data_IF_084120372668
#
_entry.id   IF_084120372668
#
_cell.length_a   1.000
_cell.length_b   1.000
_cell.length_c   1.000
_cell.angle_alpha   90.00
_cell.angle_beta   90.00
_cell.angle_gamma   90.00
#
_symmetry.space_group_name_H-M   'P 1'
#
loop_
_entity.id
_entity.type
_entity.pdbx_description
1 polymer ?
#
# COMPACT_ATOMS: atom_id res chain seq x y z
N UNK A 1 -55.72 -48.34 54.44
CA UNK A 1 -55.23 -49.81 54.33
C UNK A 1 -56.03 -50.31 52.92
N UNK A 2 -55.11 -51.28 52.47
CA UNK A 2 -55.64 -51.90 51.25
C UNK A 2 -54.94 -51.83 49.68
N UNK A 3 -54.51 -52.53 48.62
CA UNK A 3 -53.25 -52.41 47.90
C UNK A 3 -54.84 -52.73 47.16
N UNK A 4 -54.25 -51.66 45.27
CA UNK A 4 -53.69 -53.15 44.37
C UNK A 4 -53.86 -52.28 43.11
N UNK A 5 -51.96 -52.98 42.70
CA UNK A 5 -51.69 -52.20 41.63
C UNK A 5 -52.03 -53.18 40.33
N UNK A 6 -52.20 -52.36 39.04
CA UNK A 6 -51.64 -53.19 38.00
C UNK A 6 -51.28 -52.08 36.79
N UNK A 7 -50.46 -52.49 35.83
CA UNK A 7 -50.02 -51.95 34.24
C UNK A 7 -49.86 -50.66 34.10
N UNK A 8 -48.81 -49.96 34.26
CA UNK A 8 -47.69 -50.56 33.01
C UNK A 8 -48.34 -50.21 31.52
N UNK A 9 -47.57 -49.18 30.94
CA UNK A 9 -47.05 -48.32 29.11
C UNK A 9 -46.53 -47.37 29.18
N UNK A 10 -45.17 -48.21 28.82
CA UNK A 10 -43.73 -47.13 29.17
C UNK A 10 -44.18 -47.00 27.07
N UNK A 11 -43.83 -45.27 27.08
CA UNK A 11 -43.41 -44.72 25.64
C UNK A 11 -42.50 -43.92 26.17
N UNK A 12 -41.43 -44.73 25.62
CA UNK A 12 -39.54 -43.83 25.33
C UNK A 12 -39.87 -43.05 24.49
N UNK A 13 -39.52 -41.67 25.01
CA UNK A 13 -39.20 -40.08 24.90
C UNK A 13 -37.06 -40.82 24.42
N UNK A 14 -36.91 -41.24 22.84
CA UNK A 14 -35.42 -41.00 22.40
C UNK A 14 -35.02 -39.38 22.35
N UNK A 15 -34.28 -39.24 23.40
CA UNK A 15 -33.75 -37.60 22.94
C UNK A 15 -32.35 -37.95 21.92
N UNK A 16 -32.42 -37.45 20.81
CA UNK A 16 -31.58 -37.87 19.46
C UNK A 16 -30.72 -36.21 20.10
N UNK A 17 -29.60 -36.50 20.77
CA UNK A 17 -28.50 -35.27 20.71
C UNK A 17 -27.88 -35.39 19.94
N UNK A 18 -28.15 -34.18 18.98
CA UNK A 18 -26.52 -34.13 17.82
C UNK A 18 -25.72 -33.46 18.63
N UNK A 19 -24.79 -34.08 18.40
CA UNK A 19 -23.64 -33.46 19.24
C UNK A 19 -22.73 -33.06 17.77
N UNK A 20 -23.02 -31.92 17.49
CA UNK A 20 -22.03 -31.80 16.02
C UNK A 20 -20.78 -31.36 16.61
N UNK A 21 -19.77 -32.48 15.97
CA UNK A 21 -18.76 -31.61 15.81
C UNK A 21 -18.10 -31.12 14.72
N UNK A 22 -18.16 -29.59 15.79
CA UNK A 22 -17.34 -28.72 15.35
C UNK A 22 -16.04 -29.25 15.03
N UNK A 23 -15.44 -29.18 13.57
CA UNK A 23 -14.54 -29.39 13.85
C UNK A 23 -13.72 -28.27 13.06
N UNK A 24 -12.77 -27.49 13.86
CA UNK A 24 -12.86 -26.44 14.07
C UNK A 24 -11.74 -26.39 12.91
N UNK A 25 -11.91 -26.01 11.92
CA UNK A 25 -10.74 -25.85 10.47
C UNK A 25 -10.55 -24.35 11.24
N UNK A 26 -8.62 -25.04 11.55
CA UNK A 26 -8.10 -23.76 11.67
C UNK A 26 -7.55 -23.22 10.47
N UNK A 27 -8.78 -22.22 10.40
CA UNK A 27 -8.46 -20.95 9.16
C UNK A 27 -7.33 -20.14 9.57
N UNK A 28 -5.80 -20.49 9.29
CA UNK A 28 -5.33 -19.80 9.35
C UNK A 28 -5.61 -18.90 8.78
N UNK A 29 -5.61 -17.39 9.70
CA UNK A 29 -6.33 -16.18 9.10
C UNK A 29 -5.40 -15.60 8.13
N UNK A 30 -6.04 -15.39 6.82
CA UNK A 30 -5.13 -14.99 6.27
C UNK A 30 -4.16 -13.78 5.91
N UNK A 31 -2.62 -13.78 5.92
CA UNK A 31 -2.02 -12.64 6.18
C UNK A 31 -1.62 -12.33 4.46
N UNK A 32 -2.31 -11.43 4.24
CA UNK A 32 -1.95 -10.33 3.38
C UNK A 32 -0.58 -10.04 2.96
N UNK A 33 0.18 -9.64 4.18
CA UNK A 33 1.63 -9.09 4.20
C UNK A 33 2.59 -10.80 3.71
N UNK A 34 2.60 -11.37 3.43
CA UNK A 34 3.06 -12.50 2.93
C UNK A 34 2.96 -12.87 1.31
N UNK A 35 1.93 -12.27 0.92
CA UNK A 35 1.64 -12.24 -0.52
C UNK A 35 2.51 -11.39 -1.40
N UNK A 36 2.92 -12.35 -2.56
CA UNK A 36 3.98 -11.31 -3.12
C UNK A 36 2.96 -10.08 -4.04
N UNK A 37 4.32 -9.54 -4.59
CA UNK A 37 3.91 -8.28 -5.29
C UNK A 37 3.86 -7.22 -4.65
N UNK A 38 3.91 -5.83 -5.20
CA UNK A 38 3.55 -4.55 -4.83
C UNK A 38 2.14 -4.39 -4.24
N UNK A 39 1.48 -4.91 -3.75
CA UNK A 39 0.22 -5.20 -2.93
C UNK A 39 -0.49 -3.49 -2.82
N UNK A 40 0.46 -2.95 -1.80
CA UNK A 40 0.54 -1.40 -1.77
C UNK A 40 -0.10 -0.49 -2.64
N UNK A 41 1.21 -0.53 -3.77
CA UNK A 41 1.17 -0.08 -5.39
C UNK A 41 -0.47 -0.34 -5.82
N UNK A 42 -0.83 -1.61 -5.78
CA UNK A 42 -2.14 -1.84 -6.52
C UNK A 42 -3.48 -1.47 -5.77
N UNK A 43 -3.38 -1.41 -4.15
CA UNK A 43 -4.43 -0.87 -3.54
C UNK A 43 -4.46 0.38 -3.60
N UNK A 44 -3.18 1.55 -3.78
CA UNK A 44 -3.33 2.95 -3.62
C UNK A 44 -3.79 3.29 -5.59
N UNK A 45 -3.42 2.29 -6.48
CA UNK A 45 -4.27 2.78 -7.93
C UNK A 45 -5.63 2.47 -7.88
N UNK A 46 -6.38 1.75 -6.48
CA UNK A 46 -7.31 1.22 -6.68
C UNK A 46 -7.25 -0.31 -7.81
N UNK A 47 -6.76 -0.99 -7.66
CA UNK A 47 -6.72 -2.07 -8.93
C UNK A 47 -7.41 -2.97 -7.51
N UNK A 48 -8.23 -4.11 -8.57
CA UNK A 48 -9.19 -4.92 -7.92
C UNK A 48 -8.13 -6.54 -8.19
N UNK A 49 -8.27 -6.85 -6.78
CA UNK A 49 -7.55 -8.45 -6.82
C UNK A 49 -8.40 -9.56 -7.49
N UNK A 50 -7.70 -10.88 -7.80
CA UNK A 50 -8.16 -11.59 -9.32
C UNK A 50 -8.23 -12.67 -8.22
N UNK A 51 -8.24 -13.44 -8.36
CA UNK A 51 -8.01 -14.80 -7.28
C UNK A 51 -8.39 -16.32 -8.68
N UNK A 52 -7.79 -17.27 -7.90
CA UNK A 52 -7.83 -18.19 -8.70
C UNK A 52 -8.73 -19.12 -8.31
N UNK A 53 -9.19 -19.20 -6.91
CA UNK A 53 -9.92 -19.69 -6.01
C UNK A 53 -10.56 -18.60 -5.24
N UNK A 54 -11.46 -18.44 -4.50
CA UNK A 54 -12.22 -17.17 -3.75
C UNK A 54 -11.62 -17.32 -2.37
N UNK A 55 -11.06 -18.73 -1.71
CA UNK A 55 -10.53 -19.35 -0.98
C UNK A 55 -9.11 -18.91 -0.75
N UNK A 56 -8.36 -18.89 -2.10
CA UNK A 56 -7.00 -18.46 -2.12
C UNK A 56 -6.50 -16.67 -1.39
N UNK A 57 -5.64 -17.32 -0.44
CA UNK A 57 -5.15 -15.92 0.44
C UNK A 57 -4.39 -14.74 -0.36
N UNK A 58 -4.18 -15.10 -1.28
CA UNK A 58 -3.19 -14.41 -2.54
C UNK A 58 -3.92 -14.33 -3.88
N UNK A 59 -3.82 -13.24 -4.20
CA UNK A 59 -4.47 -12.51 -5.78
C UNK A 59 -2.92 -13.21 -6.43
N UNK A 60 -3.52 -13.65 -7.75
CA UNK A 60 -2.52 -14.36 -9.04
C UNK A 60 -2.49 -13.05 -9.95
N UNK A 61 -3.22 -12.02 -9.77
CA UNK A 61 -2.76 -10.84 -10.51
C UNK A 61 -4.08 -9.61 -9.78
N UNK A 62 -3.64 -8.46 -10.17
CA UNK A 62 -4.86 -7.25 -10.40
C UNK A 62 -5.00 -7.23 -11.81
N UNK A 63 -6.74 -6.64 -11.48
CA UNK A 63 -6.90 -5.47 -12.69
C UNK A 63 -6.93 -4.26 -12.53
N UNK A 64 -6.18 -3.56 -13.32
CA UNK A 64 -6.12 -2.00 -13.60
C UNK A 64 -6.32 -1.53 -14.60
N UNK A 65 -7.06 -2.40 -15.03
CA UNK A 65 -8.04 -1.67 -16.34
C UNK A 65 -8.54 -0.12 -16.67
N UNK A 66 -9.29 0.33 -15.86
CA UNK A 66 -9.22 1.59 -15.25
C UNK A 66 -8.39 2.61 -15.60
N UNK A 67 -6.82 2.39 -15.31
CA UNK A 67 -5.82 2.83 -15.69
C UNK A 67 -5.61 3.66 -17.45
N UNK A 68 -6.19 2.77 -17.91
CA UNK A 68 -5.63 2.64 -19.51
C UNK A 68 -6.69 3.71 -19.94
N UNK A 69 -7.61 4.34 -19.02
CA UNK A 69 -8.54 4.67 -20.15
C UNK A 69 -8.84 6.64 -19.59
N UNK A 70 -7.30 6.72 -18.68
CA UNK A 70 -7.06 7.96 -18.34
C UNK A 70 -6.04 9.01 -19.54
N UNK A 71 -7.20 9.95 -19.71
CA UNK A 71 -6.18 10.94 -20.70
C UNK A 71 -5.08 11.06 -19.86
N UNK A 72 -3.58 11.28 -20.80
CA UNK A 72 -2.94 12.09 -20.46
C UNK A 72 -2.68 13.63 -20.00
N UNK A 73 -3.73 14.26 -20.20
CA UNK A 73 -3.94 15.78 -20.25
C UNK A 73 -4.86 15.95 -18.90
N UNK A 74 -5.30 15.08 -18.49
CA UNK A 74 -6.02 15.39 -16.96
C UNK A 74 -5.35 14.79 -15.75
N UNK A 75 -5.54 15.40 -14.31
CA UNK A 75 -4.54 14.99 -13.33
C UNK A 75 -5.94 14.35 -12.67
N UNK A 76 -5.91 13.19 -11.57
CA UNK A 76 -6.58 12.25 -11.25
C UNK A 76 -6.25 12.41 -9.67
N UNK A 77 -7.28 12.70 -8.77
CA UNK A 77 -6.95 12.21 -7.27
C UNK A 77 -8.68 12.12 -7.24
N UNK A 78 -8.57 10.50 -5.55
CA UNK A 78 -10.04 10.05 -5.65
C UNK A 78 -10.65 9.53 -6.43
N UNK A 79 -10.32 9.04 -7.60
CA UNK A 79 -11.19 9.04 -8.96
C UNK A 79 -11.41 9.92 -10.22
N UNK A 80 -11.44 11.37 -9.25
CA UNK A 80 -12.25 12.29 -10.12
C UNK A 80 -10.79 13.48 -10.85
N UNK A 81 -11.21 13.54 -11.87
CA UNK A 81 -10.52 13.98 -13.10
C UNK A 81 -10.52 15.32 -12.72
N UNK A 82 -9.54 16.44 -13.01
CA UNK A 82 -8.78 17.40 -13.27
C UNK A 82 -8.52 18.19 -14.65
N UNK A 83 -9.06 19.18 -15.00
CA UNK A 83 -8.63 19.50 -16.67
C UNK A 83 -7.61 20.84 -16.08
N UNK A 84 -6.55 21.02 -17.07
CA UNK A 84 -5.28 21.65 -16.92
C UNK A 84 -6.10 23.14 -16.19
N UNK A 85 -5.46 23.64 -15.07
CA UNK A 85 -5.48 25.01 -14.68
C UNK A 85 -6.62 25.02 -13.67
N UNK A 86 -7.23 23.92 -13.08
CA UNK A 86 -8.31 23.79 -11.80
C UNK A 86 -7.91 23.45 -10.64
N UNK A 87 -7.89 24.40 -10.13
CA UNK A 87 -7.10 24.20 -8.58
C UNK A 87 -8.04 22.69 -8.26
N UNK A 88 -7.10 22.02 -7.07
CA UNK A 88 -7.33 21.21 -6.16
C UNK A 88 -8.40 21.49 -5.68
N UNK A 89 -9.95 20.26 -5.53
CA UNK A 89 -10.99 21.06 -4.41
C UNK A 89 -10.47 20.45 -2.92
N UNK A 90 -10.94 21.32 -1.98
CA UNK A 90 -11.19 21.17 -0.63
C UNK A 90 -11.51 19.85 0.04
N UNK A 91 -12.07 19.29 -0.50
CA UNK A 91 -12.71 17.76 0.00
C UNK A 91 -11.36 16.59 -0.47
N UNK A 92 -11.00 16.88 -1.31
CA UNK A 92 -9.55 16.07 -2.03
C UNK A 92 -8.30 16.35 -1.37
N UNK A 93 -7.91 17.44 -0.80
CA UNK A 93 -6.90 18.03 -0.16
C UNK A 93 -6.41 17.81 0.80
N UNK A 94 -5.34 17.14 0.85
CA UNK A 94 -4.52 16.85 2.26
C UNK A 94 -3.78 18.53 3.41
N UNK A 95 -4.01 18.26 4.18
CA UNK A 95 -3.42 19.43 4.54
C UNK A 95 -1.77 20.04 4.08
N UNK A 96 -0.77 19.67 3.43
CA UNK A 96 0.09 19.76 3.14
C UNK A 96 -0.39 20.09 1.19
N UNK A 97 -1.55 20.27 0.68
CA UNK A 97 -1.92 20.31 -0.94
C UNK A 97 -1.41 21.86 -0.58
N UNK A 98 -1.39 22.78 -0.52
CA UNK A 98 -1.40 24.20 -0.22
C UNK A 98 -1.18 24.46 -1.95
N UNK A 99 -2.57 25.09 -2.27
CA UNK A 99 -2.30 25.85 -3.69
C UNK A 99 -2.25 24.80 -5.03
N UNK A 100 -2.70 23.63 -4.73
CA UNK A 100 -2.73 22.61 -5.72
C UNK A 100 -3.47 22.43 -7.04
N UNK A 101 -2.87 23.00 -8.22
CA UNK A 101 -3.89 22.62 -9.76
C UNK A 101 -3.16 21.80 -10.82
N UNK A 102 -4.35 21.32 -11.07
CA UNK A 102 -3.84 20.26 -12.58
C UNK A 102 -2.55 21.23 -13.38
N UNK A 103 -1.63 20.91 -13.80
CA UNK A 103 -0.45 21.38 -14.73
C UNK A 103 -0.15 20.86 -15.68
N UNK A 104 0.05 20.88 -16.81
CA UNK A 104 0.72 20.61 -17.94
C UNK A 104 2.25 20.22 -17.37
N UNK A 105 2.44 18.47 -17.16
CA UNK A 105 3.73 18.33 -16.93
C UNK A 105 4.78 18.09 -18.19
N UNK A 106 6.02 17.93 -17.97
CA UNK A 106 7.11 18.02 -18.76
C UNK A 106 7.22 17.23 -19.69
N UNK A 107 6.84 16.00 -19.57
CA UNK A 107 6.45 14.91 -20.36
C UNK A 107 5.23 14.70 -21.04
N UNK A 108 4.46 16.23 -21.39
CA UNK A 108 3.10 15.98 -21.74
C UNK A 108 1.76 15.45 -21.15
N UNK A 109 2.49 14.56 -19.74
CA UNK A 109 1.38 14.27 -18.87
C UNK A 109 0.85 14.85 -17.94
N UNK A 110 -0.50 15.38 -17.86
CA UNK A 110 -0.91 16.58 -16.43
C UNK A 110 -0.80 16.29 -14.95
N UNK A 111 0.02 16.64 -14.31
CA UNK A 111 0.36 16.57 -13.04
C UNK A 111 -0.21 17.73 -11.95
N UNK A 112 -0.82 17.13 -10.50
CA UNK A 112 -0.53 18.17 -9.61
C UNK A 112 0.80 18.94 -9.32
N UNK A 113 0.52 20.05 -9.56
CA UNK A 113 1.71 20.83 -8.91
C UNK A 113 1.14 21.87 -7.66
N UNK A 114 1.72 21.59 -6.48
CA UNK A 114 1.68 22.17 -5.48
C UNK A 114 2.54 23.45 -4.96
N UNK A 115 2.19 24.45 -3.82
CA UNK A 115 3.00 24.82 -3.36
C UNK A 115 4.26 24.20 -2.69
N UNK A 116 5.56 24.35 -3.08
CA UNK A 116 6.38 23.54 -1.41
C UNK A 116 6.22 24.47 -0.30
N UNK A 117 5.83 24.03 0.77
CA UNK A 117 5.70 23.70 2.15
C UNK A 117 6.75 23.84 2.93
N UNK A 118 7.54 25.30 2.88
CA UNK A 118 8.79 25.15 4.14
C UNK A 118 8.25 25.23 5.24
N UNK A 119 8.26 24.07 6.20
CA UNK A 119 8.19 24.08 7.70
C UNK A 119 9.30 24.83 8.48
N UNK A 120 9.70 25.41 8.61
CA UNK A 120 11.02 25.82 8.36
C UNK A 120 10.96 26.04 10.73
N UNK A 121 11.68 25.27 11.26
CA UNK A 121 11.82 25.25 12.54
C UNK A 121 12.93 25.64 13.03
N UNK A 122 12.79 26.57 14.30
CA UNK A 122 14.04 26.88 15.08
C UNK A 122 13.77 25.43 15.82
N UNK A 123 14.85 24.74 16.88
CA UNK A 123 14.36 24.07 18.05
C UNK A 123 13.69 25.06 19.05
N UNK A 124 12.80 24.06 19.41
CA UNK A 124 12.06 24.58 20.42
C UNK A 124 13.02 25.10 21.67
N UNK A 125 12.43 26.45 22.51
CA UNK A 125 13.05 26.42 23.61
C UNK A 125 12.76 25.94 24.51
N UNK A 126 14.12 25.42 26.03
CA UNK A 126 13.64 24.96 26.73
C UNK A 126 13.11 24.75 27.47
N UNK A 127 12.53 23.61 27.77
CA UNK A 127 11.30 22.89 28.13
C UNK A 127 10.22 23.51 27.80
N UNK A 128 10.04 23.80 26.39
CA UNK A 128 8.98 23.56 25.42
C UNK A 128 9.18 22.86 24.62
N UNK A 129 7.99 22.64 23.59
CA UNK A 129 7.40 21.25 22.90
C UNK A 129 6.71 22.21 22.15
N UNK A 130 6.58 21.48 20.91
CA UNK A 130 6.20 21.72 19.62
C UNK A 130 4.54 20.79 19.54
N UNK A 131 3.35 21.50 19.72
CA UNK A 131 2.04 20.10 19.08
C UNK A 131 2.04 19.78 17.88
N UNK A 132 1.84 18.98 17.48
CA UNK A 132 1.59 18.13 16.36
C UNK A 132 0.33 18.77 15.72
N UNK A 133 0.01 18.22 14.65
CA UNK A 133 -2.00 18.62 14.38
C UNK A 133 -1.79 17.35 13.49
N UNK A 134 -2.63 16.53 13.45
CA UNK A 134 -3.17 15.82 11.59
C UNK A 134 -4.07 16.25 10.73
N UNK A 135 -4.15 17.86 10.98
CA UNK A 135 -4.90 18.57 10.41
C UNK A 135 -4.23 19.90 9.99
N UNK A 136 -3.05 19.47 10.43
CA UNK A 136 -2.17 20.66 9.57
C UNK A 136 -0.85 20.34 8.81
N UNK A 137 0.05 21.59 8.04
CA UNK A 137 1.10 20.28 7.12
C UNK A 137 2.41 20.59 7.77
N UNK A 138 2.58 21.61 8.75
CA UNK A 138 3.37 21.81 9.80
C UNK A 138 3.14 21.95 10.88
N UNK A 139 3.96 21.92 11.93
CA UNK A 139 3.73 21.63 13.75
C UNK A 139 2.98 22.75 13.62
N UNK A 140 2.69 22.55 14.69
CA UNK A 140 1.77 23.71 15.69
C UNK A 140 2.35 24.39 16.88
N UNK A 141 1.69 25.29 17.18
CA UNK A 141 2.22 26.14 18.10
C UNK A 141 3.20 25.51 18.98
N UNK A 142 4.04 26.15 19.59
CA UNK A 142 5.50 26.38 20.76
C UNK A 142 4.40 26.12 21.57
N UNK A 143 4.77 25.12 22.59
CA UNK A 143 3.82 25.21 24.18
C UNK A 143 5.40 24.99 25.61
N UNK A 144 5.06 26.02 26.33
CA UNK A 144 6.20 26.13 27.02
C UNK A 144 5.35 25.75 28.33
N UNK A 145 5.00 24.69 29.11
CA UNK A 145 4.50 24.99 30.42
C UNK A 145 5.29 25.13 31.67
N UNK A 146 4.36 25.53 32.52
CA UNK A 146 5.23 25.94 34.04
C UNK A 146 6.13 25.27 34.28
N UNK A 147 5.78 23.72 34.54
CA UNK A 147 6.47 22.69 34.79
C UNK A 147 6.19 21.31 33.96
N UNK A 148 7.41 21.07 33.46
CA UNK A 148 7.47 19.76 32.32
C UNK A 148 6.69 18.51 32.38
N UNK A 149 6.10 18.41 33.76
CA UNK A 149 5.38 17.04 34.41
C UNK A 149 4.37 17.81 33.68
N UNK A 150 3.96 18.94 33.86
CA UNK A 150 2.28 19.30 33.26
C UNK A 150 2.08 18.99 31.44
N UNK A 151 2.82 18.39 31.34
CA UNK A 151 2.63 18.18 29.70
C UNK A 151 1.37 17.13 29.63
N UNK A 152 0.73 17.33 28.85
CA UNK A 152 -0.83 16.49 28.45
C UNK A 152 -0.15 15.17 28.27
N UNK A 153 -0.51 13.43 28.51
CA UNK A 153 -0.66 12.56 28.23
C UNK A 153 -1.65 11.66 27.72
N UNK A 154 -1.61 11.18 27.01
CA UNK A 154 -2.42 9.99 26.33
C UNK A 154 -2.41 8.65 25.91
N UNK A 155 -3.15 7.84 26.80
CA UNK A 155 -3.16 6.58 26.71
C UNK A 155 -3.52 5.91 25.53
N UNK A 156 -3.08 5.09 25.09
CA UNK A 156 -3.10 3.86 23.51
C UNK A 156 -2.80 2.81 23.49
N UNK A 157 -3.80 1.93 23.66
CA UNK A 157 -3.61 0.50 24.08
C UNK A 157 -2.73 0.13 25.01
N UNK A 158 -2.31 0.92 26.16
CA UNK A 158 -1.11 0.66 27.38
C UNK A 158 0.20 1.44 27.25
N UNK A 159 -0.21 1.86 25.98
CA UNK A 159 1.40 2.99 25.72
C UNK A 159 1.09 4.64 26.01
N UNK A 160 2.08 5.24 26.39
CA UNK A 160 1.40 6.56 26.87
C UNK A 160 2.63 7.49 26.43
N UNK A 161 1.81 8.36 25.25
CA UNK A 161 2.44 9.65 24.79
C UNK A 161 2.04 10.83 25.63
N UNK A 162 3.05 11.42 24.75
CA UNK A 162 2.72 13.17 25.39
C UNK A 162 2.30 14.07 24.15
N UNK A 163 1.47 15.38 25.00
CA UNK A 163 1.09 16.17 23.59
C UNK A 163 2.09 16.39 22.94
N UNK A 164 1.62 16.14 21.64
CA UNK A 164 2.43 16.84 20.44
C UNK A 164 3.13 15.01 19.79
N UNK A 165 3.37 13.98 19.94
CA UNK A 165 3.63 12.93 19.72
C UNK A 165 2.78 12.66 18.27
N UNK A 166 3.38 12.28 17.55
CA UNK A 166 2.60 10.86 16.72
C UNK A 166 2.50 9.31 17.13
N UNK A 167 1.10 8.61 17.42
CA UNK A 167 1.03 7.34 17.65
C UNK A 167 -0.23 6.69 16.46
N UNK A 168 0.47 5.65 16.41
CA UNK A 168 -0.30 4.44 15.44
C UNK A 168 -1.59 3.69 16.13
N UNK A 169 -2.57 3.22 15.62
CA UNK A 169 -3.76 2.99 15.60
C UNK A 169 -3.47 1.50 15.03
N UNK A 170 -3.83 0.10 16.02
CA UNK A 170 -3.34 -1.05 15.63
C UNK A 170 -4.89 -1.76 14.61
N UNK A 171 -4.96 -1.78 13.62
CA UNK A 171 -5.85 -1.97 12.84
C UNK A 171 -6.61 -0.73 11.94
N UNK A 172 -5.80 0.42 12.14
CA UNK A 172 -6.17 1.72 11.81
C UNK A 172 -4.79 2.18 10.91
N UNK A 173 -4.05 1.64 10.52
CA UNK A 173 -2.63 2.11 9.82
C UNK A 173 -2.63 3.48 8.86
N UNK A 174 -4.02 3.90 8.37
CA UNK A 174 -4.58 4.53 7.45
C UNK A 174 -4.60 6.36 8.46
N UNK A 175 -4.68 5.68 9.70
CA UNK A 175 -4.86 7.51 10.86
C UNK A 175 -3.38 7.56 10.65
N UNK A 176 -3.85 9.08 10.78
CA UNK A 176 -2.70 10.12 11.18
C UNK A 176 -2.65 10.61 13.09
N UNK A 177 -2.17 10.14 13.73
CA UNK A 177 -3.07 10.32 15.13
C UNK A 177 -1.67 11.46 15.63
N UNK A 178 -2.13 12.09 16.46
CA UNK A 178 -1.63 12.96 17.15
C UNK A 178 -1.84 13.17 19.16
N UNK A 179 -0.94 12.89 19.84
CA UNK A 179 -1.29 13.06 21.23
C UNK A 179 -2.32 14.24 21.65
N UNK A 180 -2.81 15.14 22.09
CA UNK A 180 -3.45 16.08 22.48
C UNK A 180 -4.03 16.16 23.26
N UNK A 181 -4.23 17.53 24.26
CA UNK A 181 -5.38 17.24 25.59
C UNK A 181 -6.72 17.10 25.17
N UNK A 182 -7.29 16.65 26.10
CA UNK A 182 -8.80 15.95 25.43
C UNK A 182 -8.60 15.04 25.22
N UNK A 183 -7.53 13.78 24.80
CA UNK A 183 -7.84 12.74 24.23
C UNK A 183 -8.50 11.55 25.43
N UNK A 184 -9.86 11.02 25.10
CA UNK A 184 -10.46 10.46 25.59
C UNK A 184 -10.12 8.59 25.56
N UNK A 185 -9.53 7.99 24.01
CA UNK A 185 -9.29 7.28 23.79
C UNK A 185 -10.08 7.06 22.59
N UNK A 186 -10.48 7.78 21.61
CA UNK A 186 -11.22 7.67 20.65
C UNK A 186 -10.39 8.56 19.38
N UNK A 187 -10.50 7.63 18.44
CA UNK A 187 -9.42 7.77 17.30
C UNK A 187 -10.19 9.03 15.93
N UNK A 188 -10.50 10.12 16.60
CA UNK A 188 -11.43 11.19 15.71
C UNK A 188 -10.24 12.45 16.17
N UNK A 189 -11.09 12.85 15.30
CA UNK A 189 -10.72 14.61 15.24
C UNK A 189 -11.13 15.14 16.35
N UNK A 190 -10.31 16.06 17.01
CA UNK A 190 -8.95 16.66 16.42
C UNK A 190 -7.82 16.04 16.54
N UNK A 191 -7.59 14.47 17.01
CA UNK A 191 -6.49 13.56 17.27
C UNK A 191 -6.20 13.11 16.60
N UNK A 192 -6.93 12.56 15.63
CA UNK A 192 -6.77 11.59 14.46
C UNK A 192 -7.40 11.88 13.25
N UNK A 193 -6.77 11.66 12.02
CA UNK A 193 -6.84 11.80 10.47
C UNK A 193 -6.84 11.22 9.72
N UNK A 194 -8.11 10.86 8.92
CA UNK A 194 -7.50 9.92 7.56
C UNK A 194 -7.12 10.93 6.11
N UNK A 195 -5.71 10.71 5.60
CA UNK A 195 -5.57 11.65 4.78
C UNK A 195 -7.03 11.26 3.64
N UNK A 196 -6.99 12.68 2.87
CA UNK A 196 -8.05 12.39 1.79
C UNK A 196 -7.26 11.89 0.90
N UNK A 197 -6.69 11.46 0.38
CA UNK A 197 -5.69 10.96 -0.62
C UNK A 197 -4.70 10.43 0.09
N UNK A 198 -3.63 9.30 -0.54
CA UNK A 198 -2.75 8.43 -0.32
C UNK A 198 -1.48 9.54 -0.62
N UNK A 199 -0.60 9.60 0.40
CA UNK A 199 0.42 10.49 0.21
C UNK A 199 1.62 10.11 -1.18
N UNK A 200 1.39 8.51 -0.94
CA UNK A 200 2.48 8.27 -1.80
C UNK A 200 1.82 7.67 -2.55
N UNK A 201 0.39 7.53 -3.33
CA UNK A 201 -0.43 7.71 -4.91
C UNK A 201 0.60 8.58 -5.96
N UNK A 202 0.96 7.37 -7.02
CA UNK A 202 1.32 8.03 -8.03
C UNK A 202 0.73 9.02 -8.68
N UNK A 203 -1.11 8.75 -8.66
CA UNK A 203 -1.88 10.01 -9.07
C UNK A 203 -1.60 11.07 -9.06
N UNK A 204 -1.14 11.58 -8.28
CA UNK A 204 -1.05 12.69 -7.60
C UNK A 204 0.16 13.53 -8.21
N UNK A 205 1.34 12.92 -7.66
CA UNK A 205 2.95 13.71 -8.07
C UNK A 205 3.79 13.31 -9.16
N UNK A 206 3.63 11.93 -9.18
CA UNK A 206 3.86 11.12 -10.53
C UNK A 206 3.07 10.88 -11.31
N UNK A 207 2.19 10.92 -12.32
CA UNK A 207 1.39 9.95 -13.16
C UNK A 207 1.78 9.69 -14.06
N UNK A 208 3.08 10.21 -14.65
CA UNK A 208 3.85 9.61 -15.84
C UNK A 208 4.35 8.20 -15.39
N UNK A 209 4.89 7.79 -14.41
CA UNK A 209 4.78 6.44 -13.54
C UNK A 209 3.84 5.48 -14.45
N UNK A 210 2.66 6.19 -14.31
CA UNK A 210 1.90 4.81 -14.93
C UNK A 210 1.72 4.96 -16.21
N UNK A 211 1.64 5.92 -16.81
CA UNK A 211 1.79 6.05 -18.28
C UNK A 211 2.32 5.33 -18.87
N UNK A 212 3.95 5.32 -18.24
CA UNK A 212 5.05 4.63 -19.09
C UNK A 212 5.37 3.78 -18.71
N UNK A 213 4.28 2.96 -17.90
CA UNK A 213 4.06 1.43 -16.89
C UNK A 213 5.56 1.11 -16.27
N UNK A 214 6.43 2.20 -15.23
CA UNK A 214 7.39 2.22 -14.71
C UNK A 214 6.70 1.32 -13.06
N UNK A 215 8.03 0.45 -12.71
CA UNK A 215 8.12 -0.31 -11.80
C UNK A 215 8.00 0.34 -10.69
N UNK A 216 7.17 0.17 -9.60
CA UNK A 216 7.26 0.91 -8.12
C UNK A 216 8.71 0.30 -7.71
N UNK A 217 9.42 0.75 -6.45
CA UNK A 217 10.49 0.68 -5.83
C UNK A 217 10.72 1.38 -4.62
N UNK A 218 10.78 0.16 -3.54
CA UNK A 218 10.80 0.12 -2.40
C UNK A 218 12.12 -0.07 -2.15
N UNK A 219 12.84 0.60 -0.71
CA UNK A 219 14.32 0.51 0.24
C UNK A 219 14.13 -1.30 0.41
N UNK A 220 15.06 -1.53 1.33
CA UNK A 220 15.49 -3.09 1.09
C UNK A 220 14.86 -3.62 2.49
N UNK A 221 14.29 -2.44 3.56
CA UNK A 221 13.55 -2.38 4.94
C UNK A 221 12.01 -2.40 4.90
N UNK A 222 11.44 -1.69 3.26
CA UNK A 222 10.12 -1.50 3.24
C UNK A 222 9.12 -2.78 2.94
N UNK A 223 8.03 -2.71 2.72
CA UNK A 223 7.77 -4.06 2.61
C UNK A 223 6.59 -3.52 1.06
N UNK A 224 7.04 -4.14 0.00
CA UNK A 224 5.66 -4.00 -1.25
C UNK A 224 4.31 -4.46 -0.76
N UNK A 225 4.11 -5.36 0.22
CA UNK A 225 2.80 -5.60 0.18
C UNK A 225 1.85 -4.87 1.23
N UNK A 226 2.56 -3.60 1.92
CA UNK A 226 1.77 -2.89 3.21
C UNK A 226 1.83 -1.56 2.50
N UNK A 227 1.11 -0.91 3.01
CA UNK A 227 0.72 0.84 2.53
C UNK A 227 2.47 1.22 2.92
N UNK A 228 3.58 1.15 2.96
CA UNK A 228 4.95 1.78 2.87
C UNK A 228 5.41 2.37 1.58
N UNK A 229 5.38 3.48 1.37
CA UNK A 229 5.89 4.44 -0.21
C UNK A 229 6.75 3.41 -1.41
N UNK A 230 6.53 3.28 -2.16
CA UNK A 230 7.01 3.53 -3.60
C UNK A 230 8.02 4.57 -3.45
N UNK A 231 9.03 5.06 -2.79
CA UNK A 231 9.48 5.86 -2.95
C UNK A 231 10.46 6.93 -4.59
N UNK A 232 10.42 5.71 -5.40
CA UNK A 232 11.24 5.82 -6.81
C UNK A 232 10.45 4.96 -7.34
N UNK A 233 10.54 5.25 -8.75
CA UNK A 233 9.90 4.13 -9.59
C UNK A 233 10.68 4.07 -10.71
N UNK A 234 11.09 2.87 -11.08
CA UNK A 234 12.31 2.25 -12.34
C UNK A 234 11.21 2.30 -13.37
N UNK A 235 11.70 3.34 -14.27
CA UNK A 235 11.07 3.32 -15.75
C UNK A 235 12.08 3.12 -16.88
N UNK A 236 11.66 2.07 -17.86
CA UNK A 236 12.42 1.46 -19.08
C UNK A 236 13.46 2.57 -19.69
N UNK A 237 14.89 1.95 -19.73
CA UNK A 237 15.77 2.41 -20.72
C UNK A 237 16.20 1.79 -21.73
N UNK A 238 16.98 2.29 -22.44
CA UNK A 238 17.27 1.27 -23.88
C UNK A 238 18.14 0.26 -23.72
N UNK A 239 19.01 0.35 -21.86
CA UNK A 239 19.73 -1.30 -21.90
C UNK A 239 18.85 -1.83 -20.71
N UNK A 240 17.75 -2.00 -20.69
CA UNK A 240 17.00 -2.63 -20.11
C UNK A 240 16.76 -4.07 -20.63
N UNK A 241 16.88 -5.39 -20.56
CA UNK A 241 16.76 -6.55 -21.05
C UNK A 241 16.14 -7.53 -20.15
N UNK A 242 15.43 -8.23 -20.34
CA UNK A 242 14.46 -9.22 -19.29
C UNK A 242 15.64 -10.45 -19.11
N UNK A 243 16.08 -11.14 -18.25
CA UNK A 243 16.87 -12.14 -17.73
C UNK A 243 14.99 -12.96 -17.38
N UNK A 244 15.29 -14.46 -18.52
CA UNK A 244 13.90 -15.07 -18.20
C UNK A 244 14.18 -16.01 -17.11
N UNK A 245 13.62 -16.67 -16.57
CA UNK A 245 13.86 -17.68 -15.55
C UNK A 245 13.45 -18.98 -16.23
N UNK A 246 14.63 -19.74 -16.08
CA UNK A 246 14.23 -20.75 -17.34
C UNK A 246 13.33 -22.46 -17.24
N UNK A 247 12.55 -21.90 -15.37
CA UNK A 247 11.59 -22.99 -15.03
C UNK A 247 10.52 -22.73 -15.73
N UNK A 248 10.13 -22.93 -16.88
CA UNK A 248 8.70 -22.92 -17.53
C UNK A 248 9.07 -23.40 -19.11
N UNK A 249 10.27 -24.08 -18.95
CA UNK A 249 10.32 -24.64 -21.08
C UNK A 249 10.75 -25.69 -21.22
N UNK A 250 9.93 -27.13 -19.90
CA UNK A 250 10.50 -28.13 -20.26
C UNK A 250 8.99 -28.33 -20.77
N UNK A 251 8.85 -27.53 -22.48
CA UNK A 251 8.06 -28.29 -23.27
C UNK A 251 8.63 -28.19 -24.60
N UNK A 252 10.06 -29.15 -24.51
CA UNK A 252 11.07 -29.95 -25.72
C UNK A 252 10.18 -30.89 -25.98
N UNK A 253 9.48 -30.94 -26.82
CA UNK A 253 9.06 -32.00 -27.12
C UNK A 253 7.16 -32.19 -26.82
N UNK A 254 6.36 -31.23 -28.38
CA UNK A 254 5.29 -32.23 -28.59
C UNK A 254 5.13 -30.99 -30.42
N UNK A 255 5.82 -32.00 -31.25
CA UNK A 255 4.87 -31.58 -32.28
C UNK A 255 3.34 -31.93 -32.22
N UNK A 256 2.65 -30.66 -32.32
CA UNK A 256 1.57 -30.75 -32.01
C UNK A 256 0.37 -29.49 -31.54
N UNK A 257 -0.52 -29.24 -32.27
CA UNK A 257 -0.93 -27.63 -32.06
C UNK A 257 -1.41 -27.44 -31.02
N UNK A 258 -0.89 -26.31 -30.16
CA UNK A 258 -1.69 -25.64 -28.93
C UNK A 258 -0.37 -24.78 -28.62
N UNK A 259 -0.46 -24.17 -29.48
CA UNK A 259 0.03 -22.56 -28.98
C UNK A 259 -0.88 -21.62 -28.42
N UNK A 260 -0.43 -22.37 -26.78
CA UNK A 260 -1.36 -21.65 -25.73
C UNK A 260 -1.29 -20.26 -25.60
N UNK A 261 -2.08 -19.55 -26.22
CA UNK A 261 -2.13 -17.99 -25.82
C UNK A 261 -2.31 -18.00 -24.40
N UNK A 262 -0.82 -16.93 -23.81
CA UNK A 262 -1.02 -16.29 -22.45
C UNK A 262 -1.96 -15.43 -22.59
N UNK A 263 -2.76 -15.52 -21.67
CA UNK A 263 -3.49 -14.24 -21.47
C UNK A 263 -2.53 -13.40 -21.12
N UNK A 264 -2.99 -12.52 -21.83
CA UNK A 264 -2.03 -11.24 -21.64
C UNK A 264 -2.40 -10.30 -19.85
N UNK A 265 -3.02 -11.09 -19.73
CA UNK A 265 -3.55 -10.41 -18.42
C UNK A 265 -2.62 -11.12 -17.21
N UNK A 266 -2.14 -12.09 -17.62
CA UNK A 266 -1.04 -12.91 -16.62
C UNK A 266 0.82 -12.34 -16.72
N UNK A 267 0.90 -11.07 -17.54
CA UNK A 267 1.93 -11.10 -17.53
C UNK A 267 2.03 -9.44 -17.39
N UNK A 268 3.66 -9.23 -16.48
CA UNK A 268 3.90 -7.92 -16.03
C UNK A 268 4.52 -6.75 -16.87
N UNK A 269 4.04 -5.71 -17.17
CA UNK A 269 4.49 -4.96 -18.06
C UNK A 269 5.56 -3.98 -17.91
N UNK A 270 6.58 -3.60 -18.37
CA UNK A 270 7.54 -2.52 -18.00
C UNK A 270 8.14 -1.92 -18.73
N UNK A 271 7.57 -0.68 -19.31
CA UNK A 271 7.43 0.47 -20.48
C UNK A 271 6.90 -0.19 -21.55
N UNK A 272 7.40 -1.16 -22.78
CA UNK A 272 7.22 -1.39 -23.88
C UNK A 272 7.50 -3.08 -23.65
N UNK A 273 8.20 -3.40 -22.52
CA UNK A 273 8.31 -5.10 -22.75
C UNK A 273 7.23 -5.52 -21.60
N UNK A 274 6.98 -6.84 -21.90
CA UNK A 274 6.36 -7.71 -21.48
C UNK A 274 7.38 -9.04 -20.59
N UNK A 275 7.19 -9.13 -19.21
CA UNK A 275 7.95 -9.86 -18.26
C UNK A 275 6.17 -11.08 -18.31
N UNK A 276 7.42 -12.46 -18.28
CA UNK A 276 6.37 -13.39 -17.46
C UNK A 276 6.70 -13.46 -15.69
N UNK A 277 5.75 -14.12 -15.01
CA UNK A 277 5.87 -14.28 -13.38
C UNK A 277 7.39 -15.20 -13.53
N UNK A 278 8.24 -14.38 -12.39
CA UNK A 278 9.20 -15.26 -12.18
C UNK A 278 10.44 -14.46 -13.23
N UNK A 279 10.17 -13.54 -14.59
CA UNK A 279 11.40 -12.99 -14.84
C UNK A 279 11.92 -12.05 -13.99
N UNK A 280 13.06 -11.47 -14.24
CA UNK A 280 13.97 -10.44 -13.80
C UNK A 280 14.07 -9.27 -14.60
N UNK A 281 14.21 -8.12 -14.47
CA UNK A 281 14.84 -7.38 -14.97
C UNK A 281 16.28 -7.39 -14.60
N UNK A 282 17.86 -6.89 -15.61
CA UNK A 282 18.76 -6.71 -15.97
C UNK A 282 18.93 -5.60 -14.44
N UNK A 283 20.52 -5.16 -13.86
CA UNK A 283 20.36 -4.60 -13.23
C UNK A 283 20.68 -3.20 -13.85
N UNK A 284 20.51 -1.58 -14.05
CA UNK A 284 20.01 -0.51 -14.84
C UNK A 284 21.46 -0.15 -14.54
N UNK A 285 22.39 -0.04 -16.02
CA UNK A 285 23.60 0.62 -15.78
C UNK A 285 23.38 2.50 -15.14
N UNK A 286 22.02 2.44 -14.95
CA UNK A 286 21.64 4.11 -14.45
C UNK A 286 22.50 4.17 -12.77
N UNK A 287 23.73 4.64 -12.39
CA UNK A 287 23.58 4.81 -10.87
C UNK A 287 22.27 5.30 -9.88
N UNK A 288 21.44 5.61 -10.01
CA UNK A 288 20.33 6.33 -9.58
C UNK A 288 19.62 4.88 -8.88
N UNK A 289 19.32 4.08 -9.80
CA UNK A 289 19.05 2.65 -9.59
C UNK A 289 19.37 1.54 -10.05
N UNK A 290 20.84 1.66 -10.12
CA UNK A 290 21.65 0.42 -10.48
C UNK A 290 21.30 -0.87 -9.34
N UNK A 291 21.19 -0.47 -8.32
CA UNK A 291 21.27 -1.45 -7.00
C UNK A 291 19.75 -1.65 -7.01
N UNK A 292 18.94 -1.66 -7.58
CA UNK A 292 17.60 -2.18 -7.94
C UNK A 292 17.19 -3.57 -8.56
N UNK A 293 16.75 -4.56 -7.71
CA UNK A 293 16.16 -5.87 -8.48
C UNK A 293 14.82 -5.85 -8.25
N UNK A 294 14.47 -5.94 -10.15
CA UNK A 294 12.87 -5.77 -10.10
C UNK A 294 12.52 -7.73 -11.05
N UNK A 295 11.37 -7.98 -10.11
CA UNK A 295 10.76 -9.16 -10.61
C UNK A 295 9.34 -9.20 -10.93
N UNK A 296 8.72 -10.14 -11.89
CA UNK A 296 7.33 -10.26 -12.47
C UNK A 296 7.00 -11.09 -11.50
N UNK A 297 6.80 -10.27 -9.93
CA UNK A 297 5.81 -11.64 -9.17
C UNK A 297 4.31 -11.73 -8.86
N UNK A 298 3.74 -10.60 -9.22
CA UNK A 298 2.28 -10.53 -8.77
C UNK A 298 1.65 -9.56 -10.27
N UNK A 299 0.95 -9.71 -11.16
CA UNK A 299 1.32 -8.80 -12.69
C UNK A 299 0.03 -7.76 -11.81
N UNK A 300 -0.25 -6.65 -12.66
CA UNK A 300 0.44 -6.38 -14.11
C UNK A 300 1.83 -5.53 -14.33
N UNK A 301 1.85 -4.76 -12.58
CA UNK A 301 3.83 -4.51 -12.96
C UNK A 301 4.57 -5.43 -11.84
N UNK A 302 5.90 -5.29 -12.55
CA UNK A 302 7.08 -6.30 -11.66
C UNK A 302 7.39 -5.49 -10.28
N UNK A 303 7.07 -6.11 -9.30
CA UNK A 303 7.71 -5.63 -7.96
C UNK A 303 9.62 -4.91 -7.93
N UNK A 304 9.44 -4.13 -7.79
CA UNK A 304 11.56 -3.38 -7.96
C UNK A 304 11.79 -3.28 -6.13
N UNK A 305 13.09 -3.93 -5.88
CA UNK A 305 13.52 -3.56 -4.61
C UNK A 305 15.21 -3.44 -4.50
N UNK A 306 15.10 -2.51 -3.47
CA UNK A 306 16.85 -2.09 -3.72
C UNK A 306 17.30 -3.25 -2.52
N UNK A 307 18.82 -3.53 -3.23
CA UNK A 307 19.47 -4.43 -2.86
C UNK A 307 20.08 -3.74 -1.44
N UNK A 308 20.45 -4.66 -0.09
CA UNK A 308 20.91 -4.40 0.33
C UNK A 308 22.61 -3.85 -0.04
N UNK A 309 22.80 -2.76 0.86
CA UNK A 309 24.31 -1.77 0.25
C UNK A 309 25.36 -3.17 0.44
N UNK A 310 25.78 -3.83 0.92
CA UNK A 310 26.76 -5.23 1.09
C UNK A 310 26.88 -5.73 -0.52
N UNK A 311 25.42 -6.14 -0.81
CA UNK A 311 25.04 -6.74 -2.16
C UNK A 311 24.94 -6.24 -3.28
N UNK A 312 24.33 -3.97 -3.21
CA UNK A 312 24.93 -3.29 -3.81
C UNK A 312 26.73 -3.02 -4.23
N UNK A 313 27.33 -2.75 -3.17
CA UNK A 313 28.80 -2.80 -2.97
C UNK A 313 29.37 -3.90 -3.98
N UNK A 314 29.10 -5.15 -3.61
CA UNK A 314 29.57 -6.56 -4.27
C UNK A 314 29.62 -6.50 -5.93
N UNK A 315 28.23 -5.41 -6.32
CA UNK A 315 28.20 -5.04 -7.73
C UNK A 315 29.66 -4.73 -8.48
N UNK A 316 30.25 -5.45 -9.40
CA UNK A 316 30.86 -4.94 -9.98
C UNK A 316 30.05 -3.64 -11.23
N UNK A 317 30.91 -2.22 -10.69
CA UNK A 317 31.12 -0.99 -11.10
C UNK A 317 31.44 -1.20 -12.65
N UNK A 318 30.88 -1.35 -13.89
CA UNK A 318 31.05 -1.47 -15.22
C UNK A 318 30.90 0.72 -16.21
N UNK A 319 32.29 0.52 -16.35
CA UNK A 319 32.27 1.72 -17.07
C UNK A 319 32.43 2.03 -17.91
#
# INVERSE_FOLDING_TARGET
>A
MSRRSFRSLTQICTYLTFIGFTVAVDQETCDQTKCPGPLGYYKVLGCTPVYKKESDCCATKYNCDHLKERSPTKCYVNGKEYEIGEKLREEDANPCDIGCFCAKGSDEIAVFVCAVVDCFQRPPKPNCYRRNSPLRCCYGEEICPENPEDRAICNVSGTVYKDGEYFNVEGEPDLNCVCQPGYEGKNIEPFCAKPKHPYCSPDFRKPYTIFKKCAPAYYSHETPQTDDCSLFSRCQSSDDFIISNGSNSTDENTDGEDGKNLDETDLCHFGNMTMRRGDELNLSTDVSVRCVKCVCEVPPTPTCQRLSDEECDRLPIQY
#
